data_IF_800907935528
#
_entry.id   IF_800907935528
#
_cell.length_a   1.000
_cell.length_b   1.000
_cell.length_c   1.000
_cell.angle_alpha   90.00
_cell.angle_beta   90.00
_cell.angle_gamma   90.00
#
_symmetry.space_group_name_H-M   'P 1'
#
loop_
_entity.id
_entity.type
_entity.pdbx_description
1 polymer ?
#
# COMPACT_ATOMS: atom_id res chain seq x y z
N UNK A 1 23.89 14.27 33.39
CA UNK A 1 23.13 12.88 33.25
C UNK A 1 22.34 12.63 31.58
N UNK A 2 23.07 12.29 31.56
CA UNK A 2 22.80 11.78 29.32
C UNK A 2 22.56 10.36 29.26
N UNK A 3 20.73 9.77 29.40
CA UNK A 3 21.01 8.55 29.15
C UNK A 3 21.52 7.53 27.70
N UNK A 4 21.98 6.92 27.54
CA UNK A 4 22.34 6.19 26.24
C UNK A 4 21.27 5.57 25.65
N UNK A 5 20.89 6.17 25.02
CA UNK A 5 19.88 5.21 24.13
C UNK A 5 20.56 4.00 23.42
N UNK A 6 19.96 2.67 24.60
CA UNK A 6 20.74 1.18 24.18
C UNK A 6 19.34 0.85 23.30
N UNK A 7 19.60 1.17 22.46
CA UNK A 7 18.47 0.20 21.55
C UNK A 7 19.43 -1.50 21.02
N UNK A 8 19.14 -1.83 22.54
CA UNK A 8 19.37 -3.21 22.80
C UNK A 8 17.55 -3.87 22.27
N UNK A 9 17.37 -4.44 20.90
CA UNK A 9 16.71 -5.52 20.52
C UNK A 9 17.56 -5.13 18.90
N UNK A 10 18.70 -6.31 18.91
CA UNK A 10 18.65 -6.70 17.25
C UNK A 10 17.49 -8.14 16.92
N UNK A 11 15.93 -7.97 17.15
CA UNK A 11 14.87 -8.71 16.63
C UNK A 11 15.35 -8.81 15.25
N UNK A 12 15.45 -9.65 14.74
CA UNK A 12 15.35 -9.58 13.01
C UNK A 12 14.06 -9.48 12.78
N UNK A 13 14.36 -8.70 11.69
CA UNK A 13 12.88 -7.70 11.62
C UNK A 13 12.58 -8.55 10.18
N UNK A 14 11.60 -9.27 10.38
CA UNK A 14 10.78 -10.05 9.57
C UNK A 14 9.55 -9.26 9.11
N UNK A 15 9.97 -8.89 7.99
CA UNK A 15 9.34 -8.30 6.88
C UNK A 15 7.60 -9.02 6.92
N UNK A 16 6.81 -8.64 7.27
CA UNK A 16 5.02 -9.74 7.46
C UNK A 16 4.99 -9.85 6.03
N UNK A 17 4.63 -8.60 5.36
CA UNK A 17 4.06 -8.68 3.60
C UNK A 17 5.79 -8.66 2.89
N UNK A 18 5.11 -10.23 2.20
CA UNK A 18 6.56 -11.13 1.82
C UNK A 18 6.24 -11.53 0.00
N UNK A 19 4.72 -11.91 0.31
CA UNK A 19 4.28 -11.98 -1.53
C UNK A 19 4.78 -11.04 -2.27
N UNK A 20 5.01 -11.69 -3.60
CA UNK A 20 5.63 -10.59 -4.40
C UNK A 20 4.71 -9.65 -5.49
N UNK A 21 3.09 -10.12 -5.10
CA UNK A 21 1.71 -9.01 -5.39
C UNK A 21 2.05 -8.06 -4.38
N UNK A 22 2.15 -8.44 -3.25
CA UNK A 22 2.32 -7.28 -1.52
C UNK A 22 3.41 -6.30 -1.76
N UNK A 23 4.55 -7.00 -2.27
CA UNK A 23 6.20 -5.74 -2.52
C UNK A 23 5.91 -4.81 -3.44
N UNK A 24 5.35 -5.84 -5.01
CA UNK A 24 4.79 -5.19 -6.01
C UNK A 24 3.65 -3.74 -5.60
N UNK A 25 2.80 -3.86 -4.70
CA UNK A 25 2.18 -2.72 -4.84
C UNK A 25 2.52 -1.80 -3.71
N UNK A 26 3.21 -2.46 -2.78
CA UNK A 26 4.03 -1.44 -1.85
C UNK A 26 4.96 -0.36 -2.82
N UNK A 27 5.66 -0.74 -3.88
CA UNK A 27 6.46 0.04 -4.35
C UNK A 27 5.63 1.08 -5.39
N UNK A 28 4.82 0.16 -6.43
CA UNK A 28 4.01 1.23 -6.76
C UNK A 28 2.86 2.25 -5.52
N UNK A 29 2.82 2.71 -5.04
CA UNK A 29 2.21 3.47 -3.80
C UNK A 29 3.57 4.11 -3.51
N UNK A 30 5.14 3.54 -3.44
CA UNK A 30 5.71 4.80 -2.81
C UNK A 30 6.18 5.35 -4.23
N UNK A 31 6.05 4.73 -5.48
CA UNK A 31 6.66 5.72 -6.55
C UNK A 31 5.77 6.48 -6.52
N UNK A 32 4.34 5.89 -6.71
CA UNK A 32 2.66 7.33 -6.61
C UNK A 32 2.95 8.17 -5.56
N UNK A 33 3.44 7.99 -4.36
CA UNK A 33 4.11 9.20 -3.58
C UNK A 33 5.31 10.32 -3.45
N UNK A 34 5.75 10.01 -4.37
CA UNK A 34 7.10 10.28 -5.10
C UNK A 34 7.03 11.44 -6.07
N UNK A 35 5.91 10.69 -6.73
CA UNK A 35 5.85 11.33 -8.03
C UNK A 35 4.46 12.57 -7.86
N UNK A 36 3.76 12.54 -7.02
CA UNK A 36 2.50 13.28 -6.73
C UNK A 36 3.00 14.87 -6.61
N UNK A 37 3.71 15.26 -6.28
CA UNK A 37 3.94 16.48 -6.38
C UNK A 37 4.45 17.98 -7.64
N UNK A 38 5.40 16.74 -8.27
CA UNK A 38 6.04 17.73 -9.60
C UNK A 38 5.98 16.47 -11.05
N UNK A 39 4.87 16.04 -10.87
CA UNK A 39 4.26 15.13 -12.23
C UNK A 39 3.34 15.51 -13.28
N UNK A 40 2.92 15.75 -14.30
CA UNK A 40 2.45 16.40 -15.25
C UNK A 40 1.06 15.32 -15.16
N UNK A 41 -0.42 15.58 -15.20
CA UNK A 41 -1.52 15.13 -15.08
C UNK A 41 -1.58 13.77 -16.02
N UNK A 42 -0.77 13.62 -17.14
CA UNK A 42 -0.84 12.81 -17.86
C UNK A 42 0.46 11.05 -17.39
N UNK A 43 1.75 11.94 -17.01
CA UNK A 43 2.19 10.93 -15.92
C UNK A 43 1.14 10.27 -14.86
N UNK A 44 0.79 10.95 -13.97
CA UNK A 44 -0.14 10.68 -12.85
C UNK A 44 -1.20 9.71 -13.44
N UNK A 45 -2.11 10.13 -14.34
CA UNK A 45 -2.75 9.01 -15.02
C UNK A 45 -2.74 7.58 -14.78
N UNK A 46 -1.04 7.55 -15.72
CA UNK A 46 -0.30 6.42 -15.84
C UNK A 46 -0.19 5.52 -14.51
N UNK A 47 0.51 6.06 -13.84
CA UNK A 47 0.62 5.88 -12.35
C UNK A 47 -0.90 5.27 -11.80
N UNK A 48 -1.85 6.38 -11.58
CA UNK A 48 -2.54 5.46 -11.25
C UNK A 48 -3.41 4.11 -11.90
N UNK A 49 -3.59 4.17 -12.93
CA UNK A 49 -3.90 2.70 -13.28
C UNK A 49 -2.60 1.65 -13.32
N UNK A 50 -1.25 1.66 -12.93
CA UNK A 50 -0.35 1.03 -12.62
C UNK A 50 -0.34 0.62 -11.19
N UNK A 51 -0.78 1.63 -10.16
CA UNK A 51 -1.37 0.99 -9.04
C UNK A 51 -2.38 0.38 -8.86
N UNK A 52 -3.90 0.83 -9.47
CA UNK A 52 -4.94 -0.43 -9.79
C UNK A 52 -4.58 -1.53 -10.00
N UNK A 53 -4.08 -1.93 -11.34
CA UNK A 53 -3.68 -3.02 -11.38
C UNK A 53 -2.11 -4.02 -10.87
N UNK A 54 -1.73 -3.02 -9.79
CA UNK A 54 -0.68 -3.95 -8.96
C UNK A 54 -2.13 -3.90 -7.59
N UNK A 55 -2.99 -3.74 -7.45
CA UNK A 55 -3.53 -3.56 -6.30
C UNK A 55 -4.81 -4.95 -6.45
N UNK A 56 -5.41 -5.15 -7.96
CA UNK A 56 -5.78 -6.11 -8.75
C UNK A 56 -5.07 -7.28 -8.18
N UNK A 57 -4.01 -7.41 -8.80
CA UNK A 57 -3.07 -8.10 -8.75
C UNK A 57 -2.82 -8.74 -7.11
N UNK A 58 -2.72 -8.23 -6.66
CA UNK A 58 -2.55 -8.08 -4.92
C UNK A 58 -3.79 -8.86 -4.23
N UNK A 59 -4.77 -8.10 -4.90
CA UNK A 59 -5.86 -8.66 -4.05
C UNK A 59 -6.64 -9.88 -4.61
N UNK A 60 -6.12 -10.47 -5.68
CA UNK A 60 -6.88 -11.54 -6.24
C UNK A 60 -5.62 -12.65 -5.46
N UNK A 61 -4.70 -12.36 -5.47
CA UNK A 61 -3.23 -13.55 -4.95
C UNK A 61 -3.33 -13.48 -3.64
N UNK A 62 -3.43 -12.15 -2.62
CA UNK A 62 -2.89 -12.34 -1.76
C UNK A 62 -4.66 -12.52 -0.45
N UNK A 63 -5.12 -13.63 -0.43
CA UNK A 63 -5.88 -14.14 1.08
C UNK A 63 -6.26 -13.73 1.97
N UNK A 64 -7.12 -12.65 2.44
CA UNK A 64 -6.72 -11.76 3.27
C UNK A 64 -7.53 -12.89 4.47
N UNK A 65 -8.49 -13.29 4.36
CA UNK A 65 -10.12 -13.66 5.00
C UNK A 65 -10.26 -15.18 4.92
N UNK A 66 -10.64 -16.11 5.64
CA UNK A 66 -11.14 -17.23 5.54
C UNK A 66 -9.89 -17.95 6.82
N UNK A 67 -8.79 -18.78 6.22
CA UNK A 67 -7.76 -19.69 6.87
C UNK A 67 -6.91 -18.58 7.52
N UNK A 68 -6.33 -17.63 6.50
CA UNK A 68 -5.53 -16.76 7.20
C UNK A 68 -5.99 -15.72 8.18
N UNK A 69 -7.14 -15.14 8.38
CA UNK A 69 -7.80 -14.17 9.47
C UNK A 69 -7.64 -15.27 10.57
N UNK A 70 -7.89 -16.70 10.69
CA UNK A 70 -8.03 -17.43 11.87
C UNK A 70 -6.34 -18.09 12.10
N UNK A 71 -5.44 -18.08 11.29
CA UNK A 71 -4.02 -19.02 11.38
C UNK A 71 -3.31 -17.82 12.28
N UNK A 72 -2.99 -17.12 10.77
CA UNK A 72 -2.26 -15.88 10.87
C UNK A 72 -3.19 -14.45 10.98
N UNK A 73 -3.65 -14.22 11.61
CA UNK A 73 -4.59 -12.78 12.07
C UNK A 73 -3.70 -11.69 11.98
N UNK A 74 -2.25 -11.49 12.00
CA UNK A 74 -1.17 -10.57 11.68
C UNK A 74 -0.90 -10.38 10.38
N UNK A 75 -0.48 -11.64 9.54
CA UNK A 75 -0.61 -11.33 7.85
C UNK A 75 -2.24 -10.36 7.84
N UNK A 76 -3.26 -10.96 8.12
CA UNK A 76 -4.47 -10.22 7.57
C UNK A 76 -4.16 -8.98 7.70
N UNK A 77 -3.96 -8.36 9.09
CA UNK A 77 -4.39 -7.62 9.66
C UNK A 77 -3.26 -6.37 8.12
N UNK A 78 -2.19 -6.99 8.52
CA UNK A 78 -0.91 -6.08 7.33
C UNK A 78 -1.91 -6.15 6.02
N UNK A 79 -2.59 -7.02 5.26
CA UNK A 79 -3.11 -7.05 3.87
C UNK A 79 -4.29 -6.13 4.14
N UNK A 80 -4.92 -5.70 5.05
CA UNK A 80 -6.10 -4.97 5.08
C UNK A 80 -5.23 -3.08 5.01
N UNK A 81 -4.19 -3.62 5.63
CA UNK A 81 -3.37 -1.48 6.22
C UNK A 81 -3.17 -1.73 4.40
N UNK A 82 -2.87 -2.54 3.70
CA UNK A 82 -2.07 -2.28 2.82
C UNK A 82 -3.51 -1.99 1.61
N UNK A 83 -4.66 -2.68 1.74
CA UNK A 83 -5.99 -1.90 1.34
C UNK A 83 -5.94 -1.03 1.47
N UNK A 84 -5.72 -0.61 2.70
CA UNK A 84 -6.52 0.74 3.36
C UNK A 84 -5.70 2.05 2.78
N UNK A 85 -4.06 1.86 2.66
CA UNK A 85 -3.31 2.69 2.04
C UNK A 85 -3.65 2.90 0.61
N UNK A 86 -3.34 2.02 -0.45
CA UNK A 86 -4.20 2.33 -1.53
C UNK A 86 -5.20 2.72 -1.90
N UNK A 87 -6.19 2.68 -1.14
CA UNK A 87 -7.66 3.42 -1.33
C UNK A 87 -7.51 4.42 -1.16
N UNK A 88 -6.97 5.31 0.10
CA UNK A 88 -6.43 6.59 0.69
C UNK A 88 -5.74 7.13 -0.54
N UNK A 89 -4.40 6.33 -1.07
CA UNK A 89 -3.66 7.37 -1.98
C UNK A 89 -3.98 7.29 -3.55
N UNK A 90 -5.17 6.04 -3.86
CA UNK A 90 -5.77 6.46 -4.98
C UNK A 90 -6.69 7.54 -4.91
N UNK A 91 -7.61 7.58 -4.17
CA UNK A 91 -8.48 8.19 -3.75
C UNK A 91 -7.76 9.70 -3.72
N UNK A 92 -6.85 9.98 -3.18
CA UNK A 92 -6.37 11.44 -3.03
C UNK A 92 -5.40 11.73 -4.44
N UNK A 93 -4.91 11.16 -4.74
CA UNK A 93 -4.51 11.07 -6.73
C UNK A 93 -5.80 11.41 -7.66
N UNK A 94 -6.99 10.50 -7.34
CA UNK A 94 -8.22 11.02 -8.42
C UNK A 94 -8.58 12.09 -8.09
N UNK A 95 -8.71 12.49 -6.49
CA UNK A 95 -9.49 13.93 -6.29
C UNK A 95 -8.91 15.18 -6.15
N UNK A 96 -7.50 14.88 -5.60
CA UNK A 96 -6.52 16.38 -5.48
C UNK A 96 -5.77 16.67 -6.71
N UNK A 97 -5.02 15.83 -7.27
CA UNK A 97 -4.35 15.87 -8.66
C UNK A 97 -5.22 15.46 -10.01
N UNK A 98 -5.78 14.56 -10.56
CA UNK A 98 -6.80 14.25 -11.57
C UNK A 98 -8.20 15.37 -11.45
N UNK A 99 -8.55 15.83 -10.39
CA UNK A 99 -9.97 16.64 -10.11
C UNK A 99 -10.82 15.80 -10.55
N UNK A 100 -11.09 14.24 -10.42
CA UNK A 100 -12.17 13.51 -10.48
C UNK A 100 -12.57 12.65 -9.35
N UNK A 101 -13.94 13.04 -8.96
CA UNK A 101 -14.75 12.40 -7.87
C UNK A 101 -14.51 10.80 -7.73
N UNK A 102 -13.51 10.55 -7.11
CA UNK A 102 -14.69 9.20 -6.71
C UNK A 102 -14.71 8.73 -6.32
N UNK A 103 -15.82 7.72 -7.23
CA UNK A 103 -17.21 7.36 -6.80
C UNK A 103 -16.93 6.58 -4.87
N UNK A 104 -18.07 6.95 -3.98
CA UNK A 104 -18.10 6.72 -2.99
C UNK A 104 -18.05 5.26 -2.77
N UNK A 105 -19.54 4.88 -3.40
CA UNK A 105 -19.80 3.20 -3.26
C UNK A 105 -20.22 2.43 -5.10
N UNK A 106 -19.52 1.67 -5.50
CA UNK A 106 -20.09 0.89 -6.28
C UNK A 106 -21.61 0.24 -6.01
#
# INVERSE_FOLDING_TARGET
SRLPIFIKDTAKVRLTLTHPAERRLIAQILDLLDEISDSEQRHLAKIAIASYNAFENFYSNCRIWGEVKTQTPKLAQARLGLVVVTLVSLRSLLQDQLGVSAPVEL
#
